data_IF_196118235472
#
_entry.id   IF_196118235472
#
_cell.length_a   1.000
_cell.length_b   1.000
_cell.length_c   1.000
_cell.angle_alpha   90.00
_cell.angle_beta   90.00
_cell.angle_gamma   90.00
#
_symmetry.space_group_name_H-M   'P 1'
#
loop_
_entity.id
_entity.type
_entity.pdbx_description
1 polymer ?
#
# COMPACT_ATOMS: atom_id res chain seq x y z
N UNK A 1 67.83 32.38 -33.46
CA UNK A 1 67.57 31.20 -34.58
C UNK A 1 67.41 29.86 -33.35
N UNK A 2 66.41 30.63 -32.57
CA UNK A 2 66.19 29.47 -31.30
C UNK A 2 64.86 28.54 -31.06
N UNK A 3 63.53 29.10 -31.83
CA UNK A 3 62.65 29.18 -31.14
C UNK A 3 61.75 27.98 -32.05
N UNK A 4 62.16 27.36 -33.31
CA UNK A 4 61.12 26.76 -34.04
C UNK A 4 61.63 24.96 -33.74
N UNK A 5 63.08 24.60 -32.78
CA UNK A 5 63.25 23.28 -32.48
C UNK A 5 62.34 23.07 -31.49
N UNK A 6 62.04 23.81 -30.45
CA UNK A 6 61.14 23.86 -28.92
C UNK A 6 59.45 23.07 -29.45
N UNK A 7 59.57 23.67 -30.43
CA UNK A 7 57.96 23.38 -30.41
C UNK A 7 57.87 21.82 -31.43
N UNK A 8 58.64 21.61 -31.83
CA UNK A 8 58.68 19.65 -32.45
C UNK A 8 58.59 18.86 -31.18
N UNK A 9 60.10 18.84 -30.49
CA UNK A 9 59.69 18.27 -29.02
C UNK A 9 58.49 18.54 -28.37
N UNK A 10 58.00 19.52 -28.02
CA UNK A 10 56.61 19.40 -27.24
C UNK A 10 55.42 18.57 -27.88
N UNK A 11 55.39 18.58 -29.59
CA UNK A 11 54.55 18.40 -30.43
C UNK A 11 54.36 16.61 -30.32
N UNK A 12 55.76 16.38 -30.18
CA UNK A 12 55.81 14.58 -29.98
C UNK A 12 55.87 13.78 -29.07
N UNK A 13 55.84 15.00 -27.58
CA UNK A 13 55.23 14.14 -26.63
C UNK A 13 54.16 14.03 -26.36
N UNK A 14 53.44 14.17 -26.92
CA UNK A 14 51.77 14.60 -26.59
C UNK A 14 50.97 13.43 -27.41
N UNK A 15 51.39 13.08 -28.30
CA UNK A 15 50.70 11.91 -29.40
C UNK A 15 50.99 9.87 -29.17
N UNK A 16 51.58 9.71 -27.74
CA UNK A 16 51.76 8.47 -27.55
C UNK A 16 51.20 7.94 -26.26
N UNK A 17 50.74 8.34 -25.62
CA UNK A 17 49.62 8.11 -24.57
C UNK A 17 48.43 7.74 -24.54
N UNK A 18 47.58 7.46 -25.86
CA UNK A 18 46.49 7.00 -26.22
C UNK A 18 46.43 5.95 -26.05
N UNK A 19 45.98 5.12 -24.67
CA UNK A 19 45.37 3.90 -24.71
C UNK A 19 43.67 3.92 -24.59
N UNK A 20 43.37 2.38 -25.16
CA UNK A 20 41.95 3.16 -25.07
C UNK A 20 41.19 2.27 -23.71
N UNK A 21 40.16 3.39 -23.41
CA UNK A 21 39.17 3.30 -22.50
C UNK A 21 38.66 1.94 -21.77
N UNK A 22 38.97 1.24 -20.78
CA UNK A 22 38.65 -0.17 -20.26
C UNK A 22 37.59 0.59 -18.52
N UNK A 23 36.66 0.76 -19.01
CA UNK A 23 35.57 0.90 -17.88
C UNK A 23 35.82 0.08 -16.63
N UNK A 24 36.88 0.91 -15.19
CA UNK A 24 36.95 -0.24 -14.57
C UNK A 24 35.94 0.44 -13.19
N UNK A 25 35.08 1.12 -13.55
CA UNK A 25 34.23 1.70 -11.85
C UNK A 25 33.04 0.67 -11.38
N UNK A 26 33.60 -0.57 -12.41
CA UNK A 26 32.25 -1.42 -11.93
C UNK A 26 33.05 -2.65 -10.74
N UNK A 27 34.35 -2.48 -10.91
CA UNK A 27 34.80 -3.92 -10.06
C UNK A 27 35.30 -3.38 -9.23
N UNK A 28 35.01 -2.62 -7.93
CA UNK A 28 35.39 -2.15 -6.73
C UNK A 28 34.22 -2.68 -6.09
N UNK A 29 32.75 -2.13 -6.34
CA UNK A 29 31.57 -3.20 -5.83
C UNK A 29 31.66 -4.29 -5.81
N UNK A 30 31.78 -5.40 -6.91
CA UNK A 30 31.63 -6.67 -6.76
C UNK A 30 32.51 -7.31 -5.57
N UNK A 31 33.78 -6.58 -6.16
CA UNK A 31 35.21 -7.24 -5.03
C UNK A 31 34.39 -6.84 -3.10
N UNK A 32 34.28 -5.87 -3.30
CA UNK A 32 33.89 -5.50 -1.78
C UNK A 32 32.23 -6.66 -1.24
N UNK A 33 31.41 -7.17 -2.28
CA UNK A 33 30.66 -8.19 -2.17
C UNK A 33 31.09 -9.44 -1.73
N UNK A 34 31.79 -9.73 -2.71
CA UNK A 34 32.55 -11.06 -2.50
C UNK A 34 33.05 -10.79 -1.08
N UNK A 35 34.37 -10.34 -0.43
CA UNK A 35 35.13 -10.06 0.27
C UNK A 35 33.91 -9.97 1.26
N UNK A 36 32.75 -9.63 1.98
CA UNK A 36 31.39 -9.92 2.81
C UNK A 36 31.18 -11.27 3.06
N UNK A 37 31.07 -12.00 1.09
CA UNK A 37 30.58 -13.34 1.22
C UNK A 37 31.58 -14.35 2.01
N UNK A 38 33.23 -14.28 1.42
CA UNK A 38 34.40 -14.63 1.88
C UNK A 38 34.58 -14.59 3.92
N UNK A 39 33.87 -13.88 4.09
CA UNK A 39 33.63 -13.73 5.53
C UNK A 39 34.63 -12.94 6.02
N UNK A 40 35.81 -12.45 5.14
CA UNK A 40 36.70 -11.66 5.95
C UNK A 40 36.52 -10.07 6.34
N UNK A 41 35.45 -9.67 6.20
CA UNK A 41 34.52 -8.29 6.57
C UNK A 41 34.00 -9.21 8.33
N UNK A 42 33.40 -10.18 8.04
CA UNK A 42 32.61 -10.59 9.58
C UNK A 42 34.00 -11.27 10.48
N UNK A 43 34.64 -11.74 10.01
CA UNK A 43 35.75 -12.35 10.68
C UNK A 43 36.70 -11.12 11.49
N UNK A 44 36.30 -9.72 11.39
CA UNK A 44 37.10 -8.36 12.14
C UNK A 44 36.74 -8.69 13.53
N UNK A 45 37.88 -8.27 14.23
CA UNK A 45 37.84 -8.34 15.68
C UNK A 45 36.61 -7.75 16.34
N UNK A 46 36.08 -6.43 15.77
CA UNK A 46 35.21 -5.82 15.78
C UNK A 46 33.51 -5.54 15.34
N UNK A 47 33.18 -6.69 14.58
CA UNK A 47 32.44 -7.65 14.27
C UNK A 47 32.29 -8.97 15.02
N UNK A 48 33.04 -9.31 15.28
CA UNK A 48 33.23 -10.88 15.95
C UNK A 48 32.62 -10.56 17.89
N UNK A 49 33.20 -9.60 18.10
CA UNK A 49 32.86 -8.59 19.74
C UNK A 49 31.53 -8.58 19.70
N UNK A 50 30.84 -8.09 18.69
CA UNK A 50 29.13 -7.59 18.64
C UNK A 50 28.62 -8.81 17.88
N UNK A 51 29.07 -9.83 17.71
CA UNK A 51 28.03 -10.85 16.99
C UNK A 51 26.64 -10.75 17.56
N UNK A 52 26.20 -10.74 18.82
CA UNK A 52 24.87 -10.43 18.92
C UNK A 52 24.09 -9.61 18.48
N UNK A 53 24.63 -8.10 18.28
CA UNK A 53 23.90 -6.97 17.91
C UNK A 53 23.77 -7.63 16.35
N UNK A 54 24.86 -8.33 15.48
CA UNK A 54 24.85 -8.24 14.27
C UNK A 54 23.53 -8.93 13.74
N UNK A 55 23.87 -9.98 14.80
CA UNK A 55 22.46 -11.23 14.39
C UNK A 55 20.98 -9.92 14.75
N UNK A 56 20.90 -9.42 15.59
CA UNK A 56 19.69 -8.51 16.22
C UNK A 56 19.44 -8.01 14.72
N UNK A 57 20.35 -7.31 14.02
CA UNK A 57 20.63 -6.24 12.32
C UNK A 57 19.49 -7.78 11.20
N UNK A 58 20.28 -8.71 11.62
CA UNK A 58 19.31 -9.53 10.73
C UNK A 58 18.14 -9.94 10.72
N UNK A 59 18.22 -10.00 12.52
CA UNK A 59 16.12 -10.37 12.55
C UNK A 59 15.44 -9.11 12.25
N UNK A 60 16.11 -8.06 12.70
CA UNK A 60 15.38 -6.92 12.35
C UNK A 60 14.94 -6.48 10.50
N UNK A 61 16.44 -7.09 9.89
CA UNK A 61 15.98 -6.97 8.11
C UNK A 61 14.85 -8.30 7.92
N UNK A 62 14.81 -9.25 8.59
CA UNK A 62 13.83 -10.30 8.48
C UNK A 62 12.42 -10.01 8.68
N UNK A 63 12.43 -8.94 9.66
CA UNK A 63 11.53 -8.58 9.84
C UNK A 63 10.43 -7.56 9.47
N UNK A 64 11.45 -6.78 8.85
CA UNK A 64 11.20 -5.93 7.58
C UNK A 64 10.62 -6.41 6.23
N UNK A 65 11.20 -7.51 6.10
CA UNK A 65 10.81 -8.19 4.49
C UNK A 65 9.38 -9.04 5.16
N UNK A 66 9.29 -9.32 6.44
CA UNK A 66 8.32 -9.96 7.31
C UNK A 66 7.10 -8.72 6.83
N UNK A 67 6.89 -7.65 7.24
CA UNK A 67 5.93 -6.54 7.59
C UNK A 67 5.72 -6.42 6.40
N UNK A 68 6.92 -6.03 5.27
CA UNK A 68 6.32 -5.83 3.80
C UNK A 68 5.60 -6.73 2.70
N UNK A 69 5.86 -8.36 3.06
CA UNK A 69 4.44 -9.17 2.80
C UNK A 69 3.31 -9.22 2.94
N UNK A 70 3.43 -9.00 4.83
CA UNK A 70 2.16 -8.72 5.28
C UNK A 70 0.71 -7.34 4.99
N UNK A 71 1.50 -6.15 4.58
CA UNK A 71 0.83 -5.04 4.32
C UNK A 71 0.38 -5.25 2.93
N UNK A 72 0.91 -6.41 2.15
CA UNK A 72 0.16 -6.42 0.72
C UNK A 72 -1.05 -7.15 0.59
N UNK A 73 -1.11 -8.14 1.52
CA UNK A 73 -2.12 -9.38 1.98
C UNK A 73 -3.36 -8.36 2.49
N UNK A 74 -2.94 -7.16 3.39
CA UNK A 74 -4.21 -6.39 4.57
C UNK A 74 -4.50 -5.40 3.04
N UNK A 75 -3.85 -4.73 2.26
CA UNK A 75 -4.71 -4.33 1.86
C UNK A 75 -5.22 -4.79 0.52
N UNK A 76 -4.87 -6.12 0.35
CA UNK A 76 -6.21 -6.86 -0.65
C UNK A 76 -7.58 -7.07 0.32
N UNK A 77 -6.84 -7.38 1.74
CA UNK A 77 -7.92 -7.76 2.49
C UNK A 77 -9.08 -6.48 2.41
N UNK A 78 -8.76 -5.42 2.99
CA UNK A 78 -9.03 -4.09 2.62
C UNK A 78 -10.18 -4.19 1.72
N UNK A 79 -9.65 -4.35 0.17
CA UNK A 79 -10.50 -4.11 -0.82
C UNK A 79 -11.44 -4.59 -0.76
N UNK A 80 -10.83 -6.38 -0.24
CA UNK A 80 -12.33 -6.82 -0.69
C UNK A 80 -13.20 -6.56 0.38
N UNK A 81 -12.88 -6.50 1.95
CA UNK A 81 -14.03 -5.99 3.01
C UNK A 81 -14.95 -4.96 2.16
N UNK A 82 -14.11 -3.90 2.06
CA UNK A 82 -14.91 -2.71 1.51
C UNK A 82 -15.42 -3.11 0.23
N UNK A 83 -15.45 -3.98 -0.87
CA UNK A 83 -16.49 -4.64 -1.83
C UNK A 83 -17.76 -4.98 -1.41
N UNK A 84 -17.66 -6.06 -0.13
CA UNK A 84 -18.77 -6.70 0.58
C UNK A 84 -19.50 -6.01 1.36
N UNK A 85 -19.00 -5.00 1.78
CA UNK A 85 -19.88 -3.83 2.76
C UNK A 85 -20.64 -3.24 1.64
N UNK A 86 -19.87 -2.98 0.45
CA UNK A 86 -20.95 -1.72 -0.24
C UNK A 86 -21.50 -2.38 -1.26
N UNK A 87 -21.31 -3.92 -1.62
CA UNK A 87 -22.61 -4.97 -1.61
C UNK A 87 -23.66 -5.06 -1.23
N UNK A 88 -23.26 -5.12 0.24
CA UNK A 88 -24.63 -5.66 1.20
C UNK A 88 -25.36 -4.51 1.84
N UNK A 89 -24.32 -2.98 1.76
CA UNK A 89 -25.30 -2.04 1.96
C UNK A 89 -26.09 -1.61 0.67
N UNK A 90 -25.98 -1.76 -1.12
CA UNK A 90 -26.99 -1.88 -1.87
C UNK A 90 -27.82 -2.83 -1.81
N UNK A 91 -27.62 -4.19 -1.55
CA UNK A 91 -28.84 -4.99 -1.14
C UNK A 91 -29.84 -4.53 0.26
N UNK A 92 -29.07 -4.16 1.02
CA UNK A 92 -30.49 -3.66 1.96
C UNK A 92 -31.10 -2.32 1.33
N UNK A 93 -30.58 -1.42 0.92
CA UNK A 93 -30.77 -0.26 0.00
C UNK A 93 -31.70 -1.11 -0.89
N UNK A 94 -31.84 -1.72 -1.62
CA UNK A 94 -33.23 -2.48 -2.40
C UNK A 94 -34.21 -2.90 -1.64
N UNK A 95 -33.72 -3.62 -0.57
CA UNK A 95 -34.84 -4.88 -0.21
C UNK A 95 -35.31 -3.73 0.61
N UNK A 96 -34.51 -2.42 1.08
CA UNK A 96 -35.91 -1.21 1.64
C UNK A 96 -36.71 -0.72 1.15
N UNK A 97 -36.11 -0.49 -0.26
CA UNK A 97 -36.94 0.15 -1.47
C UNK A 97 -37.59 -0.60 -1.57
N UNK A 98 -38.03 -1.45 -1.67
CA UNK A 98 -39.09 -2.44 -2.40
C UNK A 98 -40.01 -2.98 -0.88
N UNK A 99 -39.56 -3.11 0.38
CA UNK A 99 -40.28 -2.98 1.38
C UNK A 99 -41.21 -1.13 1.57
N UNK A 100 -40.75 0.05 1.20
CA UNK A 100 -41.47 0.56 0.75
C UNK A 100 -42.35 0.87 0.21
N UNK A 101 -42.20 0.53 -0.70
CA UNK A 101 -43.38 0.34 -2.33
C UNK A 101 -44.21 -0.71 -1.55
N UNK A 102 -43.73 -1.75 -1.70
CA UNK A 102 -45.38 -2.60 -1.21
C UNK A 102 -45.85 -2.37 0.29
N UNK A 103 -44.96 -1.42 1.28
CA UNK A 103 -45.70 -0.53 2.55
C UNK A 103 -46.26 1.03 1.90
N UNK A 104 -46.32 1.29 0.56
CA UNK A 104 -47.03 2.62 0.26
C UNK A 104 -48.46 2.26 0.54
N UNK A 105 -48.99 3.81 1.30
CA UNK A 105 -50.35 3.62 1.34
C UNK A 105 -51.48 3.38 0.21
N UNK A 106 -50.83 4.12 -1.05
CA UNK A 106 -51.74 3.79 -2.07
C UNK A 106 -51.73 2.13 -2.53
N UNK A 107 -50.48 1.88 -2.69
CA UNK A 107 -50.35 0.20 -3.00
C UNK A 107 -50.85 -0.85 -1.98
N UNK A 108 -51.23 -0.36 -0.51
CA UNK A 108 -51.74 -0.98 0.30
C UNK A 108 -53.23 -1.02 0.32
N UNK A 109 -53.66 0.27 -0.16
CA UNK A 109 -55.03 0.68 -0.20
C UNK A 109 -55.68 0.13 -1.41
N UNK A 110 -55.49 -0.38 -2.76
CA UNK A 110 -55.21 -1.47 -3.78
C UNK A 110 -55.31 -2.56 -3.22
N UNK A 111 -54.06 -3.11 -2.83
CA UNK A 111 -54.41 -4.71 -2.67
C UNK A 111 -55.35 -5.07 -1.64
N UNK A 112 -55.35 -4.13 -0.39
CA UNK A 112 -56.21 -4.67 0.71
C UNK A 112 -57.46 -4.29 0.39
N UNK A 113 -58.09 -3.38 -0.88
CA UNK A 113 -59.73 -3.66 -1.31
C UNK A 113 -60.42 -4.27 -1.82
N UNK A 114 -60.03 -5.60 -2.28
CA UNK A 114 -60.73 -7.06 -2.36
C UNK A 114 -60.78 -8.14 -1.04
N UNK A 115 -60.00 -7.37 -0.06
CA UNK A 115 -60.77 -7.91 1.38
C UNK A 115 -61.41 -7.17 2.30
N UNK A 116 -61.83 -5.81 2.01
CA UNK A 116 -63.08 -5.01 2.32
C UNK A 116 -62.23 -3.95 3.51
N UNK A 117 -61.13 -3.74 3.27
CA UNK A 117 -60.74 -3.21 4.43
C UNK A 117 -60.26 -1.64 3.52
N UNK A 118 -60.88 -0.47 4.54
CA UNK A 118 -60.68 0.76 4.03
C UNK A 118 -60.40 1.79 5.00
N UNK A 119 -59.12 2.78 4.19
CA UNK A 119 -58.20 3.75 4.66
C UNK A 119 -59.16 4.45 5.81
N UNK A 120 -59.24 4.79 6.74
CA UNK A 120 -59.33 5.56 8.18
C UNK A 120 -58.99 7.14 7.76
N UNK A 121 -59.82 8.17 7.07
CA UNK A 121 -59.84 9.57 6.97
C UNK A 121 -60.09 10.24 8.25
N UNK A 122 -60.29 9.78 9.38
CA UNK A 122 -60.56 10.36 10.43
C UNK A 122 -59.48 10.45 11.39
N UNK A 123 -59.24 11.24 11.80
CA UNK A 123 -57.63 11.87 12.73
C UNK A 123 -57.65 11.03 13.75
N UNK A 124 -56.66 10.44 14.43
CA UNK A 124 -56.51 9.89 15.36
C UNK A 124 -57.20 10.36 16.74
N UNK A 125 -57.98 9.87 18.02
CA UNK A 125 -58.93 10.37 18.93
C UNK A 125 -57.88 10.17 20.09
N UNK A 126 -57.44 11.45 20.67
CA UNK A 126 -56.59 11.17 21.57
C UNK A 126 -57.62 11.80 23.50
N UNK A 127 -57.36 10.79 24.05
CA UNK A 127 -57.98 10.91 25.25
C UNK A 127 -56.93 11.65 26.27
N UNK A 128 -57.16 12.73 26.85
CA UNK A 128 -56.44 13.36 28.03
C UNK A 128 -57.23 13.18 28.75
N UNK A 129 -56.22 12.46 30.08
CA UNK A 129 -56.87 12.50 31.11
C UNK A 129 -56.71 14.05 31.93
N UNK A 130 -57.49 14.27 32.41
CA UNK A 130 -57.34 15.84 33.04
C UNK A 130 -56.88 15.75 34.54
N UNK A 131 -55.88 16.27 35.25
CA UNK A 131 -55.69 15.91 36.37
C UNK A 131 -56.46 17.22 36.90
N UNK A 132 -56.80 16.90 38.23
CA UNK A 132 -57.49 17.92 39.15
C UNK A 132 -57.06 18.73 39.87
N UNK A 133 -57.03 19.82 39.56
CA UNK A 133 -56.14 21.01 40.84
C UNK A 133 -56.62 20.67 42.26
#
# INVERSE_FOLDING_TARGET
MNEYIQKEEAAEQEKAKKQPAKKSGKKLKANAFVQILNGDYLAKEFVVNNLPFVFFLLFLMLMLIGKGYYAKNLVKEIDTAQKQLDATSAEFVEAKAKLEEETRRSELVEQLGPRGLKETTNPAKVIRIKQKD
#
